data_IF_008807331225
#
_entry.id   IF_008807331225
#
_cell.length_a   1.000
_cell.length_b   1.000
_cell.length_c   1.000
_cell.angle_alpha   90.00
_cell.angle_beta   90.00
_cell.angle_gamma   90.00
#
_symmetry.space_group_name_H-M   'P 1'
#
loop_
_entity.id
_entity.type
_entity.pdbx_description
1 polymer ?
#
# COMPACT_ATOMS: atom_id res chain seq x y z
N UNK A 1 8.56 15.32 -18.75
CA UNK A 1 8.72 13.68 -18.32
C UNK A 1 9.88 13.43 -17.76
N UNK A 2 10.50 14.20 -16.86
CA UNK A 2 11.67 14.05 -16.33
C UNK A 2 11.79 14.28 -15.00
N UNK A 3 10.99 14.35 -13.72
CA UNK A 3 10.64 15.13 -12.86
C UNK A 3 10.44 14.14 -11.53
N UNK A 4 9.80 12.75 -12.32
CA UNK A 4 9.30 11.67 -10.96
C UNK A 4 9.72 10.43 -10.68
N UNK A 5 11.00 10.96 -11.17
CA UNK A 5 12.00 9.44 -10.81
C UNK A 5 12.97 9.73 -9.88
N UNK A 6 13.22 11.33 -9.35
CA UNK A 6 14.34 11.69 -8.12
C UNK A 6 13.72 11.56 -6.86
N UNK A 7 12.40 11.10 -6.74
CA UNK A 7 12.19 11.10 -5.09
C UNK A 7 12.29 10.05 -4.96
N UNK A 8 13.04 9.39 -5.36
CA UNK A 8 13.19 7.02 -4.75
C UNK A 8 14.40 7.06 -4.30
N UNK A 9 15.20 7.61 -3.84
CA UNK A 9 16.85 7.66 -3.83
C UNK A 9 17.76 7.55 -3.21
N UNK A 10 16.70 8.32 -1.74
CA UNK A 10 17.68 9.14 -0.62
C UNK A 10 17.17 8.25 0.73
N UNK A 11 17.10 7.06 0.75
CA UNK A 11 16.27 6.34 1.99
C UNK A 11 16.92 4.94 2.64
N UNK A 12 18.35 5.16 2.26
CA UNK A 12 19.34 3.83 2.47
C UNK A 12 20.65 4.38 3.59
N UNK A 13 19.90 4.86 4.92
CA UNK A 13 21.22 4.70 5.89
C UNK A 13 20.43 5.24 7.17
N UNK A 14 19.36 4.06 7.92
CA UNK A 14 19.50 4.11 9.56
C UNK A 14 18.74 2.49 9.79
N UNK A 15 19.22 1.41 9.73
CA UNK A 15 18.85 0.24 10.36
C UNK A 15 20.15 -0.18 11.29
N UNK A 16 19.72 0.36 12.60
CA UNK A 16 20.94 -0.08 13.76
C UNK A 16 19.55 -0.03 14.66
N UNK A 17 19.15 -1.21 14.72
CA UNK A 17 18.83 -1.63 16.68
C UNK A 17 17.57 -0.93 17.69
N UNK A 18 16.43 -1.31 17.17
CA UNK A 18 15.49 -1.69 18.12
C UNK A 18 15.03 -2.84 18.12
N UNK A 19 15.28 -3.91 19.30
CA UNK A 19 14.77 -4.99 19.05
C UNK A 19 13.80 -4.66 19.98
N UNK A 20 12.69 -3.96 19.54
CA UNK A 20 11.42 -4.24 20.42
C UNK A 20 11.00 -5.47 21.19
N UNK A 21 11.31 -6.15 22.09
CA UNK A 21 10.67 -7.09 23.11
C UNK A 21 9.39 -6.43 23.58
N UNK A 22 8.25 -7.38 22.37
CA UNK A 22 6.97 -6.66 22.52
C UNK A 22 6.04 -7.27 23.40
N UNK A 23 5.59 -6.55 24.90
CA UNK A 23 5.06 -7.28 25.94
C UNK A 23 4.01 -7.56 25.42
N UNK A 24 4.03 -9.03 25.19
CA UNK A 24 2.70 -9.92 25.10
C UNK A 24 1.51 -9.72 26.09
N UNK A 25 0.73 -8.51 25.56
CA UNK A 25 -0.43 -8.03 26.61
C UNK A 25 -1.40 -9.25 25.58
N UNK A 26 -1.95 -10.00 26.78
CA UNK A 26 -2.87 -10.82 26.61
C UNK A 26 -3.91 -9.68 26.02
N UNK A 27 -4.80 -9.99 24.90
CA UNK A 27 -5.81 -9.50 24.25
C UNK A 27 -6.73 -10.21 24.84
N UNK A 28 -7.91 -9.14 25.54
CA UNK A 28 -9.01 -9.98 26.29
C UNK A 28 -9.55 -10.54 24.45
N UNK A 29 -10.20 -11.27 24.26
CA UNK A 29 -10.83 -11.66 23.35
C UNK A 29 -12.31 -11.01 22.73
N UNK A 30 -12.28 -9.98 22.40
CA UNK A 30 -13.19 -9.31 21.43
C UNK A 30 -12.48 -9.37 20.49
N UNK A 31 -13.15 -10.08 19.04
CA UNK A 31 -12.93 -10.23 18.01
C UNK A 31 -13.31 -9.05 17.11
N UNK A 32 -13.12 -7.48 17.75
CA UNK A 32 -13.91 -6.88 16.32
C UNK A 32 -12.64 -6.41 15.66
N UNK A 33 -12.60 -6.10 14.16
CA UNK A 33 -11.44 -6.30 13.33
C UNK A 33 -11.28 -4.47 13.57
N UNK A 34 -9.85 -4.23 13.60
CA UNK A 34 -9.45 -2.79 14.02
C UNK A 34 -10.09 -2.15 12.55
N UNK A 35 -10.48 -0.33 13.37
CA UNK A 35 -11.44 0.43 11.89
C UNK A 35 -10.40 0.58 10.78
N UNK A 36 -8.93 0.44 10.59
CA UNK A 36 -8.30 0.58 9.78
C UNK A 36 -8.24 -0.46 8.96
N UNK A 37 -8.19 -1.33 9.28
CA UNK A 37 -8.10 -2.93 8.13
C UNK A 37 -9.22 -2.87 7.63
N UNK A 38 -9.33 -2.60 6.48
CA UNK A 38 -10.24 -2.34 5.27
C UNK A 38 -10.06 -1.57 3.92
N UNK A 39 -10.06 -1.61 2.50
CA UNK A 39 -10.03 -0.95 1.22
C UNK A 39 -10.01 0.44 1.53
N UNK A 40 -9.06 1.06 1.45
CA UNK A 40 -9.05 2.34 1.68
C UNK A 40 -8.25 2.64 -0.20
N UNK A 41 -9.41 3.68 -0.78
CA UNK A 41 -9.05 4.20 -1.74
C UNK A 41 -8.35 5.62 -1.47
N UNK A 42 -7.35 6.22 -1.99
CA UNK A 42 -7.21 7.79 -2.06
C UNK A 42 -7.11 7.97 -3.44
N UNK A 43 -7.74 9.14 -3.90
CA UNK A 43 -7.26 9.79 -4.73
C UNK A 43 -6.41 10.85 -4.63
N UNK A 44 -5.17 11.11 -5.88
CA UNK A 44 -5.10 12.60 -5.97
C UNK A 44 -4.34 12.64 -7.38
N UNK A 45 -4.71 13.98 -7.50
CA UNK A 45 -4.56 14.10 -9.38
C UNK A 45 -5.45 13.35 -10.23
N UNK A 46 -6.71 12.80 -9.67
CA UNK A 46 -6.83 11.84 -10.76
C UNK A 46 -6.45 10.35 -10.75
N UNK A 47 -5.68 10.53 -10.13
CA UNK A 47 -5.05 8.80 -9.70
C UNK A 47 -5.78 8.36 -8.34
N UNK A 48 -6.30 7.35 -8.42
CA UNK A 48 -6.51 6.24 -7.57
C UNK A 48 -6.13 5.29 -7.22
N UNK A 49 -5.45 5.10 -5.85
CA UNK A 49 -4.46 4.12 -5.26
C UNK A 49 -4.87 3.50 -3.97
N UNK A 50 -5.45 1.91 -3.96
CA UNK A 50 -5.82 1.30 -3.02
C UNK A 50 -4.58 1.57 -1.80
N UNK A 51 -5.01 1.43 -0.89
CA UNK A 51 -4.06 1.09 0.73
C UNK A 51 -5.01 -0.21 1.26
N UNK A 52 -5.23 -1.84 1.42
CA UNK A 52 -5.62 -2.97 2.01
C UNK A 52 -5.04 -3.16 3.22
N UNK A 53 -5.49 -3.09 4.33
CA UNK A 53 -4.84 -3.68 5.53
C UNK A 53 -5.48 -5.41 5.81
N UNK A 54 -4.89 -5.67 6.34
CA UNK A 54 -5.56 -7.52 6.30
C UNK A 54 -4.98 -7.58 7.67
N UNK A 55 -5.96 -8.90 8.51
CA UNK A 55 -5.38 -8.75 10.15
C UNK A 55 -4.57 -9.45 9.59
N UNK A 56 -3.59 -10.67 9.23
CA UNK A 56 -2.31 -10.80 8.79
C UNK A 56 -1.08 -10.26 8.72
N UNK A 57 -1.22 -8.70 9.11
CA UNK A 57 -0.24 -7.51 9.12
C UNK A 57 0.26 -7.69 7.34
N UNK A 58 -0.80 -8.76 6.71
CA UNK A 58 -0.20 -7.82 4.92
C UNK A 58 -1.20 -6.46 4.44
N UNK A 59 -0.34 -6.06 4.02
CA UNK A 59 -1.03 -4.66 2.69
C UNK A 59 -1.05 -5.22 1.73
N UNK A 60 -2.04 -4.38 1.04
CA UNK A 60 -2.27 -4.73 -0.71
C UNK A 60 -1.83 -3.33 -1.11
N UNK A 61 -0.74 -2.89 -2.49
CA UNK A 61 -0.46 -1.73 -2.68
C UNK A 61 -0.69 -1.47 -4.03
N UNK A 62 -1.36 -0.63 -4.66
CA UNK A 62 -1.22 -0.08 -6.12
C UNK A 62 -2.56 0.55 -6.18
N UNK A 63 -2.19 0.83 -7.33
CA UNK A 63 -3.19 1.96 -8.59
C UNK A 63 -4.17 1.12 -9.46
N UNK A 64 -5.36 2.05 -9.63
CA UNK A 64 -6.24 1.67 -10.32
C UNK A 64 -5.94 1.63 -12.01
N UNK A 65 -5.86 0.44 -12.72
CA UNK A 65 -6.03 0.89 -14.03
C UNK A 65 -6.26 1.82 -14.63
N UNK A 66 -6.32 2.44 -15.39
CA UNK A 66 -7.17 2.65 -16.81
C UNK A 66 -6.77 1.98 -17.61
N UNK A 67 -7.99 2.36 -18.81
CA UNK A 67 -7.66 1.75 -20.34
C UNK A 67 -6.39 1.94 -20.66
N UNK A 68 -5.51 2.95 -21.08
CA UNK A 68 -4.25 3.60 -21.17
C UNK A 68 -2.84 2.60 -21.18
N UNK A 69 -3.64 2.15 -19.47
CA UNK A 69 -2.36 1.47 -19.06
C UNK A 69 -2.70 -0.27 -18.88
N UNK A 70 -4.08 -0.27 -19.16
CA UNK A 70 -4.26 -1.52 -19.32
C UNK A 70 -3.84 -1.74 -20.76
N UNK A 71 -4.05 -1.22 -21.48
CA UNK A 71 -3.09 -1.59 -23.05
C UNK A 71 -1.66 -1.89 -23.14
N UNK A 72 -1.05 -0.81 -22.23
CA UNK A 72 0.57 -1.16 -21.87
C UNK A 72 1.08 -2.40 -21.39
N UNK A 73 0.24 -2.87 -20.15
CA UNK A 73 0.09 -3.95 -19.32
C UNK A 73 0.40 -5.38 -19.90
N UNK A 74 -1.01 -5.35 -20.86
CA UNK A 74 -1.31 -6.29 -21.87
C UNK A 74 -0.48 -6.62 -23.28
N UNK A 75 0.22 -5.02 -23.39
CA UNK A 75 0.98 -5.19 -24.38
C UNK A 75 2.75 -5.64 -24.48
N UNK A 76 2.86 -6.13 -22.66
CA UNK A 76 3.95 -6.57 -22.65
C UNK A 76 4.74 -7.65 -23.00
N UNK A 77 5.94 -8.10 -24.31
CA UNK A 77 5.48 -8.84 -24.51
C UNK A 77 6.25 -9.98 -23.35
N UNK A 78 5.65 -11.33 -23.96
CA UNK A 78 6.98 -12.54 -23.65
C UNK A 78 8.54 -12.68 -23.56
N UNK A 79 8.94 -12.13 -22.29
CA UNK A 79 10.18 -12.62 -22.05
C UNK A 79 10.87 -13.99 -21.20
N UNK A 80 11.97 -14.17 -21.49
CA UNK A 80 12.45 -15.36 -20.30
C UNK A 80 12.57 -14.87 -18.64
N UNK A 81 11.61 -13.54 -18.67
CA UNK A 81 11.38 -13.12 -17.42
C UNK A 81 10.07 -13.00 -17.27
N UNK A 82 8.94 -13.43 -18.16
CA UNK A 82 7.89 -13.32 -18.04
C UNK A 82 7.10 -14.52 -18.22
N UNK A 83 6.55 -15.29 -16.99
CA UNK A 83 5.90 -16.62 -17.33
C UNK A 83 4.49 -16.63 -17.68
N UNK A 84 4.15 -17.86 -17.99
CA UNK A 84 2.39 -17.97 -18.88
C UNK A 84 1.69 -17.47 -17.74
N UNK A 85 2.31 -17.85 -16.51
CA UNK A 85 1.36 -17.69 -15.41
C UNK A 85 0.84 -15.83 -15.46
N UNK A 86 2.02 -15.35 -15.50
CA UNK A 86 2.01 -14.14 -15.35
C UNK A 86 1.08 -13.59 -16.32
N UNK A 87 1.53 -13.49 -18.04
CA UNK A 87 0.82 -13.24 -19.02
C UNK A 87 -1.00 -13.74 -18.59
N UNK A 88 -1.24 -15.05 -18.38
CA UNK A 88 -2.62 -15.18 -17.47
C UNK A 88 -3.29 -14.45 -16.96
N UNK A 89 -2.38 -13.78 -15.99
CA UNK A 89 -2.93 -12.62 -15.00
C UNK A 89 -3.14 -11.32 -15.99
N UNK A 90 -1.97 -10.92 -16.70
CA UNK A 90 -2.23 -9.57 -17.63
C UNK A 90 -3.05 -9.89 -18.14
N UNK A 91 -3.47 -10.60 -19.11
CA UNK A 91 -4.77 -10.79 -19.67
C UNK A 91 -6.34 -10.91 -18.93
N UNK A 92 -6.11 -11.28 -17.84
CA UNK A 92 -7.49 -11.37 -16.72
C UNK A 92 -7.82 -10.10 -16.54
N UNK A 93 -6.87 -9.08 -16.30
CA UNK A 93 -7.23 -7.40 -15.94
C UNK A 93 -8.25 -6.56 -16.77
N UNK A 94 -8.81 -5.48 -16.12
CA UNK A 94 -10.16 -4.88 -16.58
C UNK A 94 -9.11 -3.55 -16.19
N UNK A 95 -10.06 -2.67 -17.29
CA UNK A 95 -10.22 -0.96 -16.58
C UNK A 95 -10.79 -1.21 -15.74
N UNK A 96 -10.16 -0.06 -14.58
CA UNK A 96 -10.82 -0.11 -13.34
C UNK A 96 -10.97 -1.17 -12.05
N UNK A 97 -9.86 -1.79 -12.47
CA UNK A 97 -9.22 -2.69 -11.40
C UNK A 97 -8.17 -2.31 -10.74
N UNK A 98 -7.90 -2.48 -9.43
CA UNK A 98 -6.38 -1.87 -8.78
C UNK A 98 -5.81 -3.53 -8.78
N UNK A 99 -4.56 -2.71 -9.21
CA UNK A 99 -3.34 -3.99 -9.43
C UNK A 99 -2.47 -3.87 -8.23
N UNK A 100 -2.18 -4.28 -7.58
CA UNK A 100 -1.40 -4.47 -5.98
C UNK A 100 -0.39 -5.23 -5.84
N UNK A 101 0.69 -4.36 -5.19
CA UNK A 101 1.85 -5.52 -4.48
C UNK A 101 1.38 -5.74 -3.55
N UNK A 102 1.93 -7.04 -2.96
CA UNK A 102 1.91 -7.39 -1.59
C UNK A 102 2.95 -7.04 -0.60
N UNK A 103 2.91 -6.63 0.69
CA UNK A 103 3.72 -5.86 1.63
C UNK A 103 3.39 -6.56 2.75
N UNK A 104 3.99 -5.97 3.58
CA UNK A 104 3.75 -6.12 5.45
C UNK A 104 3.65 -5.30 6.34
N UNK A 105 2.61 -5.02 6.91
CA UNK A 105 2.79 -3.79 8.24
C UNK A 105 2.73 -4.16 9.46
N UNK A 106 2.89 -3.47 10.33
CA UNK A 106 2.80 -3.31 11.60
C UNK A 106 2.01 -2.06 12.07
N UNK A 107 1.00 -2.02 13.16
CA UNK A 107 0.29 -1.35 13.57
C UNK A 107 0.76 -0.52 14.64
N UNK A 108 0.48 0.85 15.28
CA UNK A 108 0.95 0.44 16.62
C UNK A 108 -0.32 1.60 16.79
N UNK A 109 -1.50 1.41 17.05
CA UNK A 109 -2.97 2.01 17.28
C UNK A 109 -3.09 2.67 18.76
N UNK A 110 -3.35 3.91 19.15
CA UNK A 110 -3.75 4.26 20.27
C UNK A 110 -5.04 3.15 20.63
N UNK A 111 -5.04 3.80 22.16
CA UNK A 111 -5.96 2.96 23.25
C UNK A 111 -7.58 2.81 22.54
N UNK A 112 -8.06 3.29 21.75
CA UNK A 112 -9.30 3.50 20.58
C UNK A 112 -8.90 2.93 19.31
N UNK A 113 -8.00 2.51 18.82
CA UNK A 113 -7.92 2.23 17.66
C UNK A 113 -8.37 3.53 16.35
N UNK A 114 -8.70 4.37 17.11
CA UNK A 114 -9.28 5.64 15.88
C UNK A 114 -7.75 6.47 15.46
N UNK A 115 -6.79 6.27 15.52
CA UNK A 115 -5.46 6.51 15.47
C UNK A 115 -4.49 6.20 15.61
N UNK A 116 -3.33 6.20 14.87
CA UNK A 116 -1.96 5.60 15.29
C UNK A 116 -0.75 5.65 14.07
N UNK A 117 0.40 4.74 14.12
CA UNK A 117 1.06 4.93 13.37
C UNK A 117 1.47 3.34 12.58
N UNK A 118 1.51 3.10 11.29
CA UNK A 118 1.34 2.34 10.20
C UNK A 118 2.68 2.15 9.81
N UNK A 119 3.84 1.36 10.32
CA UNK A 119 4.72 1.04 9.23
C UNK A 119 4.51 0.34 8.30
N UNK A 120 4.61 -0.03 6.95
CA UNK A 120 4.82 -0.68 6.20
C UNK A 120 6.07 -1.16 5.78
N UNK A 121 6.25 -1.60 4.87
CA UNK A 121 7.41 -2.67 3.72
C UNK A 121 6.68 -3.05 2.77
N UNK A 122 6.30 -2.16 1.23
CA UNK A 122 6.22 -2.52 0.42
C UNK A 122 7.08 -2.82 -0.71
N UNK A 123 7.59 -3.25 -1.59
CA UNK A 123 8.91 -3.25 -2.55
C UNK A 123 9.70 -2.76 -2.12
N UNK A 124 10.34 -3.63 -0.90
CA UNK A 124 11.71 -3.41 -0.14
C UNK A 124 11.66 -1.92 0.26
N UNK A 125 10.56 -0.71 0.28
CA UNK A 125 10.77 0.60 0.20
C UNK A 125 9.99 -0.15 2.16
N UNK A 126 10.41 0.88 2.92
CA UNK A 126 9.67 1.41 4.57
C UNK A 126 8.78 2.63 4.16
N UNK A 127 7.11 2.49 4.38
CA UNK A 127 6.78 3.64 4.65
C UNK A 127 6.70 3.87 6.12
N UNK A 128 6.56 5.09 6.49
CA UNK A 128 5.79 5.01 8.05
C UNK A 128 4.83 6.39 7.62
N UNK A 129 3.27 5.61 8.31
CA UNK A 129 2.20 6.76 7.89
C UNK A 129 1.79 6.61 9.26
N UNK A 130 1.05 8.03 10.16
CA UNK A 130 0.04 8.26 10.66
C UNK A 130 -1.51 8.28 10.36
N UNK A 131 -1.85 7.53 11.27
CA UNK A 131 -3.38 7.61 10.24
C UNK A 131 -4.43 8.05 11.73
N UNK A 132 -5.80 8.62 11.10
CA UNK A 132 -6.60 8.65 11.96
C UNK A 132 -8.10 9.12 11.33
N UNK A 133 -8.93 7.87 12.05
CA UNK A 133 -10.23 7.65 11.32
C UNK A 133 -11.15 8.70 11.55
N UNK A 134 -11.62 9.30 10.58
CA UNK A 134 -12.39 10.39 10.25
C UNK A 134 -14.29 10.09 10.12
N UNK A 135 -14.28 8.67 10.03
CA UNK A 135 -15.80 8.11 9.95
C UNK A 135 -15.08 6.48 10.07
N UNK A 136 -16.28 5.57 9.86
CA UNK A 136 -16.54 4.28 9.49
C UNK A 136 -16.39 3.81 8.14
N UNK A 137 -15.78 5.19 7.58
CA UNK A 137 -15.41 4.75 6.05
C UNK A 137 -14.79 6.19 5.34
N UNK A 138 -14.31 6.91 6.02
CA UNK A 138 -12.91 7.84 6.21
C UNK A 138 -12.06 7.74 6.74
N UNK A 139 -10.59 7.69 6.20
CA UNK A 139 -9.52 7.67 7.18
C UNK A 139 -8.59 8.62 6.42
N UNK A 140 -7.78 9.18 7.37
CA UNK A 140 -6.58 10.08 7.26
C UNK A 140 -5.27 9.51 7.36
N UNK A 141 -4.41 9.66 6.56
CA UNK A 141 -3.19 9.46 6.42
C UNK A 141 -2.58 10.35 6.05
N UNK A 142 -1.69 10.66 7.09
CA UNK A 142 -0.15 11.34 6.71
C UNK A 142 1.04 10.89 6.58
N UNK A 143 1.56 10.73 5.35
CA UNK A 143 3.15 10.18 5.42
C UNK A 143 4.01 10.73 5.98
N UNK A 144 4.92 10.29 7.23
CA UNK A 144 5.95 10.38 7.73
C UNK A 144 7.37 10.83 6.67
N UNK A 145 7.69 12.02 6.07
CA UNK A 145 8.38 12.08 5.33
C UNK A 145 9.87 12.79 6.59
N UNK A 146 11.23 11.97 5.91
CA UNK A 146 12.39 12.60 5.92
C UNK A 146 12.54 13.98 6.89
N UNK A 147 13.19 14.48 7.63
CA UNK A 147 13.64 15.27 8.60
C UNK A 147 13.71 16.71 6.97
N UNK A 148 14.17 16.45 5.94
CA UNK A 148 14.50 17.42 5.17
C UNK A 148 13.23 17.51 4.14
N UNK A 149 12.42 16.67 4.46
CA UNK A 149 10.95 17.20 3.48
C UNK A 149 10.33 17.82 4.31
N UNK A 150 10.07 19.15 4.47
CA UNK A 150 9.38 19.72 5.36
C UNK A 150 7.69 19.67 5.50
N UNK A 151 7.25 18.91 4.31
CA UNK A 151 5.95 18.64 3.78
C UNK A 151 5.32 17.33 4.64
N UNK A 152 4.77 16.77 5.25
CA UNK A 152 3.61 15.57 5.41
C UNK A 152 2.73 15.92 4.63
N UNK A 153 3.11 15.20 3.46
CA UNK A 153 2.24 14.60 2.97
C UNK A 153 0.40 13.80 3.51
N UNK A 154 -0.80 14.56 3.29
CA UNK A 154 -1.81 14.34 3.96
C UNK A 154 -2.90 13.98 2.73
N UNK A 155 -3.36 12.34 2.57
CA UNK A 155 -4.39 12.19 2.01
C UNK A 155 -5.79 11.33 2.70
N UNK A 156 -6.93 11.51 2.20
CA UNK A 156 -7.91 11.07 2.98
C UNK A 156 -8.19 9.62 1.84
N UNK A 157 -8.55 8.50 2.38
CA UNK A 157 -8.88 7.71 2.33
C UNK A 157 -10.28 7.07 2.38
N UNK A 158 -11.14 6.66 1.39
CA UNK A 158 -12.18 6.04 1.51
C UNK A 158 -12.62 4.70 1.01
N UNK A 159 -13.44 4.12 2.29
CA UNK A 159 -13.54 2.49 2.10
C UNK A 159 -14.53 2.76 0.90
N UNK A 160 -14.07 1.42 0.00
CA UNK A 160 -14.45 1.18 -0.54
C UNK A 160 -14.68 -0.48 -1.24
N UNK A 161 -15.50 -0.76 -1.75
CA UNK A 161 -15.13 -2.72 -2.03
C UNK A 161 -14.86 -2.47 -3.38
N UNK A 162 -13.84 -3.19 -3.69
CA UNK A 162 -12.80 -2.93 -5.40
C UNK A 162 -12.85 -4.32 -5.59
N UNK A 163 -11.97 -4.33 -6.70
CA UNK A 163 -11.65 -5.70 -7.37
C UNK A 163 -9.93 -5.28 -7.43
N UNK A 164 -9.30 -6.23 -6.24
CA UNK A 164 -8.13 -6.28 -6.32
C UNK A 164 -7.78 -7.21 -6.52
N UNK A 165 -6.38 -7.19 -7.74
CA UNK A 165 -5.88 -7.98 -8.52
C UNK A 165 -4.10 -8.14 -7.85
N UNK A 166 -3.88 -9.20 -7.21
CA UNK A 166 -2.64 -8.92 -6.84
C UNK A 166 -1.36 -9.68 -7.54
N UNK A 167 -0.53 -9.19 -7.65
CA UNK A 167 0.55 -9.47 -8.47
C UNK A 167 1.59 -10.67 -7.99
N UNK A 168 2.37 -11.42 -8.74
CA UNK A 168 3.49 -11.66 -7.83
C UNK A 168 4.89 -11.26 -8.05
N UNK A 169 5.46 -11.52 -6.98
CA UNK A 169 7.17 -10.76 -6.70
C UNK A 169 7.34 -9.86 -8.06
N UNK A 170 7.73 -11.09 -9.34
CA UNK A 170 8.31 -11.26 -10.19
C UNK A 170 7.51 -9.78 -11.42
N UNK A 171 6.37 -10.27 -11.76
CA UNK A 171 5.50 -8.94 -12.34
C UNK A 171 5.28 -7.43 -11.37
N UNK A 172 5.38 -7.70 -10.13
CA UNK A 172 5.69 -6.29 -9.75
C UNK A 172 6.80 -5.51 -10.15
N UNK A 173 8.18 -6.07 -10.30
CA UNK A 173 9.26 -5.61 -10.51
C UNK A 173 9.03 -4.81 -12.20
N UNK A 174 8.08 -5.65 -12.97
CA UNK A 174 8.06 -5.06 -14.26
C UNK A 174 7.03 -3.87 -14.23
N UNK A 175 5.86 -4.33 -13.34
CA UNK A 175 4.88 -2.44 -13.43
C UNK A 175 4.64 -1.67 -12.82
N UNK A 176 5.85 -1.65 -11.38
CA UNK A 176 6.08 -0.59 -10.55
C UNK A 176 7.40 -0.42 -10.46
#
# INVERSE_FOLDING_TARGET
MKHTIKLITTLSAIMLGVLLVVPSCKKDNSTSTPAYQKDWVITTDGTKVCYAFREDGVILFGPQIDEATLKMLQGIPATDKTSQEDKDFLMSLKAGDYVCATGTYVALPNSNDTEGVLVCIVMKQTIQMKYKMMSDTAIEFTLVGDEESDKNMTAVGVAQDINIKVVTDGLANIIF
#
